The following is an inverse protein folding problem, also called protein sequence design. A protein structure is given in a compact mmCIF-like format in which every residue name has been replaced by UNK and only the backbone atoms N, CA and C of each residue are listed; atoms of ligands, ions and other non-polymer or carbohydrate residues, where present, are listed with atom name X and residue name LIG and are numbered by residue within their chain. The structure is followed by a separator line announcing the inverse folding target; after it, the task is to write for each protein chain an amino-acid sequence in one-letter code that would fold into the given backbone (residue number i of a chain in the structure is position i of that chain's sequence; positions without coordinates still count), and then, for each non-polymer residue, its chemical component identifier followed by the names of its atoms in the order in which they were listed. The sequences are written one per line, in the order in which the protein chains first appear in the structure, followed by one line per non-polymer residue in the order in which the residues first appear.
data_IF_895035876600
#
_entry.id   IF_895035876600
#
_cell.length_a   1.000
_cell.length_b   1.000
_cell.length_c   1.000
_cell.angle_alpha   90.00
_cell.angle_beta   90.00
_cell.angle_gamma   90.00
#
_symmetry.space_group_name_H-M   'P 1'
#
loop_
_entity.id
_entity.type
_entity.pdbx_description
1 polymer ?
#
# COMPACT_ATOMS: atom_id res chain seq x y z
N UNK A 1 -27.31 14.79 -15.11
CA UNK A 1 -27.15 14.26 -14.25
C UNK A 1 -25.56 13.17 -14.07
N UNK A 2 -25.97 12.34 -14.85
CA UNK A 2 -25.09 11.66 -15.25
C UNK A 2 -23.63 11.76 -15.61
N UNK A 3 -23.42 12.61 -16.36
CA UNK A 3 -21.94 12.95 -16.42
C UNK A 3 -20.81 13.23 -15.28
N UNK A 4 -21.20 13.54 -14.59
CA UNK A 4 -20.31 13.51 -13.11
C UNK A 4 -19.75 12.32 -12.61
N UNK A 5 -20.75 11.23 -12.46
CA UNK A 5 -20.54 10.49 -11.83
C UNK A 5 -18.65 9.33 -12.38
N UNK A 6 -18.71 9.28 -13.99
CA UNK A 6 -17.40 8.52 -14.26
C UNK A 6 -16.78 9.29 -14.28
N UNK A 7 -16.17 10.65 -14.48
CA UNK A 7 -15.20 11.30 -13.86
C UNK A 7 -14.69 11.30 -12.26
N UNK A 8 -15.33 11.47 -11.37
CA UNK A 8 -14.97 11.26 -10.21
C UNK A 8 -14.56 9.80 -10.24
N UNK A 9 -14.79 8.59 -10.59
CA UNK A 9 -14.40 7.39 -10.28
C UNK A 9 -13.12 7.00 -11.32
N UNK A 10 -12.74 7.81 -12.22
CA UNK A 10 -11.57 7.63 -13.22
C UNK A 10 -10.39 8.72 -12.25
N UNK A 11 -10.77 9.32 -11.65
CA UNK A 11 -9.97 10.78 -11.09
C UNK A 11 -9.90 9.71 -9.60
N UNK A 12 -10.64 9.40 -9.02
CA UNK A 12 -10.69 8.35 -7.72
C UNK A 12 -9.90 6.93 -8.25
N UNK A 13 -9.80 6.31 -9.29
CA UNK A 13 -8.41 5.24 -9.11
C UNK A 13 -7.58 5.45 -9.46
N UNK A 14 -7.12 6.58 -10.16
CA UNK A 14 -5.79 7.65 -11.03
C UNK A 14 -4.96 7.87 -9.45
N UNK A 15 -5.82 8.53 -8.65
CA UNK A 15 -5.21 9.00 -7.11
C UNK A 15 -5.15 8.25 -6.16
N UNK A 16 -5.78 6.75 -6.61
CA UNK A 16 -5.39 5.70 -5.53
C UNK A 16 -4.31 4.75 -6.00
N UNK A 17 -4.20 4.72 -7.52
CA UNK A 17 -2.74 3.88 -8.51
C UNK A 17 -1.26 4.96 -7.48
N UNK A 18 -1.83 6.39 -8.07
CA UNK A 18 -0.53 7.16 -7.39
C UNK A 18 -0.29 6.71 -6.07
N UNK A 19 -1.01 6.41 -5.18
CA UNK A 19 -0.77 6.63 -4.25
C UNK A 19 -0.16 4.94 -3.59
N UNK A 20 -0.99 4.03 -3.79
CA UNK A 20 -0.13 2.58 -3.85
C UNK A 20 1.52 2.60 -4.38
N UNK A 21 1.45 3.18 -5.81
CA UNK A 21 2.84 3.28 -6.02
C UNK A 21 3.84 3.97 -5.59
N UNK A 22 3.60 5.06 -4.71
CA UNK A 22 4.52 5.85 -3.68
C UNK A 22 4.48 5.21 -2.45
N UNK A 23 3.33 3.93 -2.03
CA UNK A 23 3.74 3.22 -0.62
C UNK A 23 4.48 2.09 -0.94
N UNK A 24 4.25 1.26 -2.41
CA UNK A 24 5.00 0.10 -2.65
C UNK A 24 6.80 1.02 -2.45
N UNK A 25 6.91 1.89 -3.56
CA UNK A 25 8.25 2.85 -3.43
C UNK A 25 8.69 2.52 -1.65
N UNK A 26 8.11 3.49 -1.35
CA UNK A 26 8.24 3.92 0.21
C UNK A 26 8.92 3.19 0.97
N UNK A 27 7.81 1.98 1.04
CA UNK A 27 8.19 0.44 2.23
C UNK A 27 9.10 -0.64 1.22
N UNK A 28 9.33 -0.71 0.35
CA UNK A 28 10.72 -1.40 -1.13
C UNK A 28 11.40 -0.99 -0.13
N UNK A 29 11.81 0.42 0.06
CA UNK A 29 12.88 0.92 0.90
C UNK A 29 13.41 1.13 1.93
N UNK A 30 12.49 0.77 2.93
CA UNK A 30 12.75 0.07 4.09
C UNK A 30 13.67 -0.97 4.49
N UNK A 31 13.75 -2.02 4.07
CA UNK A 31 14.72 -2.90 3.91
C UNK A 31 16.13 -2.83 3.71
N UNK A 32 16.33 -1.52 2.96
CA UNK A 32 17.28 -1.13 2.38
C UNK A 32 18.32 -0.38 3.42
N UNK A 33 17.39 0.52 4.37
CA UNK A 33 17.90 1.11 5.57
C UNK A 33 18.32 0.85 6.58
N UNK A 34 17.82 -0.75 6.72
CA UNK A 34 17.75 -1.73 7.60
C UNK A 34 19.13 -2.46 7.61
N UNK A 35 19.05 -2.86 6.50
CA UNK A 35 20.43 -3.48 5.33
C UNK A 35 21.43 -2.49 5.83
N UNK A 36 21.95 -1.50 5.79
CA UNK A 36 22.60 -0.75 6.30
C UNK A 36 23.31 -0.62 7.35
N UNK A 37 22.17 -0.11 8.21
CA UNK A 37 22.12 -0.81 9.95
C UNK A 37 22.78 -1.71 10.31
N UNK A 38 22.94 -2.62 9.98
CA UNK A 38 23.20 -4.37 10.12
C UNK A 38 24.57 -4.50 9.06
N UNK A 39 25.01 -3.64 8.58
CA UNK A 39 26.50 -3.48 7.85
C UNK A 39 27.37 -2.71 8.82
N UNK A 40 26.37 -2.45 10.04
CA UNK A 40 27.81 -1.39 10.82
C UNK A 40 27.30 0.29 11.12
N UNK A 41 26.63 0.76 9.64
CA UNK A 41 26.42 2.38 9.27
C UNK A 41 25.03 2.25 10.32
N UNK A 42 25.65 3.18 11.99
CA UNK A 42 24.29 3.57 12.67
C UNK A 42 23.37 4.49 11.86
N UNK A 43 23.36 5.39 10.55
CA UNK A 43 22.82 6.35 10.36
C UNK A 43 21.75 5.86 9.54
N UNK A 44 21.82 4.03 8.90
CA UNK A 44 20.81 3.50 9.07
C UNK A 44 19.60 3.49 9.41
N UNK A 45 19.83 3.23 10.68
CA UNK A 45 18.85 3.21 12.07
C UNK A 45 17.98 4.49 11.56
N UNK A 46 18.31 5.63 11.48
CA UNK A 46 18.01 7.20 11.46
C UNK A 46 17.37 7.10 10.15
N UNK A 47 17.68 6.82 9.00
CA UNK A 47 16.76 6.65 7.64
C UNK A 47 15.88 5.53 7.71
N UNK A 48 16.45 4.78 8.25
CA UNK A 48 14.95 3.13 8.62
C UNK A 48 13.54 4.10 9.66
N UNK A 49 14.06 4.82 10.25
CA UNK A 49 13.03 5.44 11.49
C UNK A 49 11.92 6.28 10.43
N UNK A 50 12.98 7.30 10.05
CA UNK A 50 12.09 8.35 9.33
C UNK A 50 11.22 7.86 7.90
N UNK A 51 12.28 6.63 7.09
CA UNK A 51 11.61 6.29 6.27
C UNK A 51 10.08 5.50 6.65
N UNK A 52 10.00 4.93 8.22
CA UNK A 52 8.95 4.24 8.66
C UNK A 52 7.57 5.05 9.18
N UNK A 53 7.97 6.62 9.29
CA UNK A 53 7.55 7.52 9.12
C UNK A 53 6.58 7.85 7.89
N UNK A 54 7.54 8.27 7.05
CA UNK A 54 6.91 8.17 5.31
C UNK A 54 5.79 7.32 5.16
N UNK A 55 6.27 5.59 5.36
CA UNK A 55 5.51 4.76 5.09
C UNK A 55 4.21 4.74 5.72
N UNK A 56 4.08 4.94 6.92
CA UNK A 56 3.14 4.88 7.97
C UNK A 56 1.57 6.11 7.07
N UNK A 57 2.62 7.24 7.17
CA UNK A 57 1.84 8.53 6.63
C UNK A 57 1.10 8.14 5.23
N UNK A 58 2.39 7.52 4.47
CA UNK A 58 1.35 7.52 3.05
C UNK A 58 0.37 6.03 2.75
N UNK A 59 0.48 4.97 4.18
CA UNK A 59 -0.22 4.69 4.32
C UNK A 59 -1.53 4.67 4.87
N UNK A 60 -1.68 5.48 5.72
CA UNK A 60 -3.25 6.47 6.32
C UNK A 60 -3.46 7.09 5.17
N UNK A 61 -2.93 7.72 4.62
CA UNK A 61 -3.39 8.81 2.93
C UNK A 61 -4.21 7.85 2.22
N UNK A 62 -3.11 6.92 1.42
CA UNK A 62 -4.19 5.49 1.23
C UNK A 62 -5.13 4.73 1.89
N UNK A 63 -5.70 4.42 2.85
CA UNK A 63 -6.87 4.30 3.59
C UNK A 63 -7.62 5.44 3.82
N UNK A 64 -7.35 6.83 3.73
CA UNK A 64 -8.63 7.56 3.48
C UNK A 64 -8.94 7.55 2.19
N UNK A 65 -8.11 7.98 0.78
CA UNK A 65 -8.36 7.62 -0.03
C UNK A 65 -9.13 6.00 -0.89
N UNK A 66 -8.98 5.15 0.09
CA UNK A 66 -10.07 3.77 -0.09
C UNK A 66 -10.95 4.26 0.54
N UNK A 67 -11.20 4.65 1.70
CA UNK A 67 -12.56 4.82 2.68
C UNK A 67 -13.29 5.85 1.53
N UNK A 68 -12.73 6.63 1.38
CA UNK A 68 -13.47 7.74 0.06
C UNK A 68 -13.87 7.05 -0.80
N UNK A 69 -13.69 6.15 -1.69
CA UNK A 69 -13.66 5.43 -2.67
C UNK A 69 -15.14 4.50 -2.29
N UNK A 70 -14.58 4.02 -1.19
CA UNK A 70 -16.20 2.96 -0.20
C UNK A 70 -17.46 3.89 -0.33
N UNK A 71 -17.34 5.04 0.24
CA UNK A 71 -18.44 6.36 0.86
C UNK A 71 -18.97 6.59 -0.47
N UNK A 72 -18.42 7.09 -1.17
CA UNK A 72 -18.79 7.53 -2.38
C UNK A 72 -18.94 6.99 -3.72
N UNK A 73 -17.87 5.58 -3.97
CA UNK A 73 -18.23 4.66 -5.33
C UNK A 73 -18.82 2.82 -4.94
N UNK A 74 -18.90 2.62 -3.61
CA UNK A 74 -18.96 1.64 -3.10
C UNK A 74 -18.32 0.65 -2.95
N UNK A 75 -17.05 0.97 -3.64
CA UNK A 75 -15.73 -0.06 -3.78
C UNK A 75 -15.00 -0.23 -2.10
N UNK A 76 -15.90 -1.57 -1.88
CA UNK A 76 -15.64 -2.01 -0.13
C UNK A 76 -14.14 -2.86 -0.38
N UNK A 77 -13.96 -3.59 -1.66
CA UNK A 77 -12.60 -4.49 -1.20
C UNK A 77 -10.96 -3.92 -1.37
N UNK A 78 -10.80 -2.96 -2.43
CA UNK A 78 -9.76 -1.92 -2.07
C UNK A 78 -9.96 -1.31 -0.59
N UNK A 79 -10.60 -0.78 0.20
CA UNK A 79 -10.78 -0.82 1.48
C UNK A 79 -10.40 -1.71 2.47
N UNK A 80 -10.84 -2.95 2.57
CA UNK A 80 -10.67 -4.15 3.50
C UNK A 80 -9.15 -4.44 3.27
N UNK A 81 -8.72 -4.47 2.45
CA UNK A 81 -7.37 -4.56 1.87
C UNK A 81 -6.33 -3.76 2.54
N UNK A 82 -6.84 -2.58 1.90
CA UNK A 82 -6.12 -1.32 2.65
C UNK A 82 -5.38 -1.21 4.16
N UNK A 83 -7.00 -1.54 4.85
CA UNK A 83 -7.23 -1.61 6.15
C UNK A 83 -6.37 -2.40 6.93
N UNK A 84 -6.34 -3.69 6.16
CA UNK A 84 -5.74 -5.23 6.50
C UNK A 84 -4.11 -4.48 6.69
N UNK A 85 -3.94 -4.01 5.52
CA UNK A 85 -1.95 -3.33 5.52
C UNK A 85 -1.80 -2.39 6.53
N UNK A 86 -2.65 -1.40 6.76
CA UNK A 86 -1.99 -0.35 7.41
C UNK A 86 -2.35 -1.04 8.57
N UNK A 87 -3.09 -1.62 9.19
CA UNK A 87 -3.11 -2.38 10.88
C UNK A 87 -2.03 -3.56 11.11
N UNK A 88 -1.72 -3.76 9.70
CA UNK A 88 -0.17 -5.05 9.99
C UNK A 88 1.17 -3.96 10.16
N UNK A 89 1.13 -2.80 8.82
CA UNK A 89 2.12 -1.29 9.36
C UNK A 89 2.14 -1.26 10.46
N UNK A 90 1.16 -0.62 11.02
CA UNK A 90 0.90 0.04 12.30
C UNK A 90 1.34 -0.86 13.44
N UNK A 91 0.94 -2.26 13.74
CA UNK A 91 1.66 -3.17 14.42
C UNK A 91 3.31 -3.48 14.32
N UNK A 92 3.60 -3.59 13.23
CA UNK A 92 5.08 -3.23 12.82
C UNK A 92 5.83 -2.31 12.84
N UNK A 93 5.45 -1.06 12.94
CA UNK A 93 6.13 0.70 13.30
C UNK A 93 6.34 0.50 15.19
N UNK A 94 5.24 -0.30 15.55
CA UNK A 94 5.51 -0.60 17.17
C UNK A 94 6.21 -1.56 17.72
N UNK A 95 6.38 -2.58 17.10
CA UNK A 95 7.39 -3.82 16.54
C UNK A 95 8.52 -3.39 16.92
N UNK A 96 8.95 -2.14 15.68
CA UNK A 96 10.26 -1.61 15.37
C UNK A 96 10.81 -0.85 17.04
N UNK A 97 9.92 0.36 17.20
CA UNK A 97 10.11 0.90 18.16
C UNK A 97 10.43 -0.36 19.30
N UNK A 98 9.81 -1.25 19.49
CA UNK A 98 10.30 -2.21 20.71
C UNK A 98 11.28 -2.81 20.66
N UNK A 99 11.89 -2.84 19.41
CA UNK A 99 13.12 -3.98 18.84
C UNK A 99 13.17 -5.17 18.60
N UNK A 100 11.36 -5.68 18.77
CA UNK A 100 10.96 -6.78 18.37
C UNK A 100 10.88 -7.32 16.66
N UNK A 101 12.53 -8.13 16.67
CA UNK A 101 12.86 -7.89 15.61
C UNK A 101 11.77 -9.36 14.77
N UNK A 102 11.52 -10.37 15.76
CA UNK A 102 10.84 -11.19 15.65
C UNK A 102 9.40 -11.53 15.13
N UNK A 103 8.74 -10.66 15.00
CA UNK A 103 7.56 -9.84 14.52
C UNK A 103 7.86 -8.84 14.13
N UNK A 104 8.84 -7.63 14.07
CA UNK A 104 9.16 -6.60 12.99
C UNK A 104 9.08 -7.31 11.32
N UNK A 105 10.58 -8.02 11.62
CA UNK A 105 11.05 -8.36 10.22
C UNK A 105 9.57 -9.73 9.05
N UNK A 106 9.17 -10.40 9.74
CA UNK A 106 8.20 -11.02 9.14
C UNK A 106 7.39 -10.53 8.24
N UNK A 107 6.77 -9.64 9.61
CA UNK A 107 5.48 -8.74 9.21
C UNK A 107 5.63 -7.51 8.07
N UNK A 108 7.51 -6.89 8.38
CA UNK A 108 7.55 -5.99 7.49
C UNK A 108 7.79 -6.93 6.23
N UNK A 109 8.05 -8.19 5.77
CA UNK A 109 8.33 -8.88 4.53
C UNK A 109 6.73 -9.25 4.03
N UNK A 110 5.82 -9.64 4.82
CA UNK A 110 4.56 -9.26 4.26
C UNK A 110 3.83 -8.51 4.07
N UNK A 111 3.92 -7.16 4.75
CA UNK A 111 3.22 -5.82 4.45
C UNK A 111 3.58 -5.36 3.12
N UNK A 112 5.28 -5.69 2.46
CA UNK A 112 5.87 -5.27 1.22
C UNK A 112 5.05 -6.57 0.00
N UNK A 113 5.17 -7.31 0.77
CA UNK A 113 4.47 -8.56 -0.13
C UNK A 113 2.91 -8.52 -0.90
N UNK A 114 2.19 -7.85 0.54
CA UNK A 114 0.96 -7.39 0.09
C UNK A 114 0.58 -6.23 -0.44
N UNK A 115 1.28 -5.24 -0.29
CA UNK A 115 1.68 -3.89 -1.08
C UNK A 115 1.63 -4.21 -2.65
N UNK A 116 2.84 -5.33 -2.61
CA UNK A 116 3.03 -5.45 -4.47
C UNK A 116 1.82 -5.87 -4.80
N UNK A 117 1.39 -7.14 -4.44
CA UNK A 117 0.01 -7.73 -4.69
C UNK A 117 -1.16 -6.62 -4.90
N UNK A 118 -1.35 -5.51 -4.17
CA UNK A 118 -2.43 -4.58 -3.96
C UNK A 118 -1.50 -3.87 -5.19
N UNK A 119 -0.80 -3.25 -5.48
CA UNK A 119 -0.19 -2.56 -6.78
C UNK A 119 -0.34 -3.38 -8.10
N UNK A 120 0.36 -4.16 -7.97
CA UNK A 120 -0.54 -5.36 -9.25
C UNK A 120 -1.75 -5.39 -9.38
N UNK A 121 -2.72 -5.05 -8.46
CA UNK A 121 -4.45 -5.66 -8.44
C UNK A 121 -5.02 -4.46 -9.15
N UNK A 122 -4.35 -2.90 -8.73
CA UNK A 122 -4.73 -1.84 -8.91
C UNK A 122 -4.73 -1.63 -10.61
N UNK A 123 -3.17 -1.63 -11.05
CA UNK A 123 -3.10 -1.57 -12.32
C UNK A 123 -3.29 -2.82 -13.35
N UNK A 124 -3.31 -3.98 -13.21
CA UNK A 124 -3.81 -4.61 -14.31
C UNK A 124 -4.99 -5.46 -14.27
N UNK A 125 -5.46 -5.67 -12.46
CA UNK A 125 -6.85 -6.03 -12.73
C UNK A 125 -7.93 -5.42 -13.75
N UNK A 126 -7.77 -4.40 -14.16
CA UNK A 126 -8.76 -3.71 -15.18
C UNK A 126 -8.99 -4.33 -16.21
N UNK A 127 -7.32 -4.80 -17.18
CA UNK A 127 -6.45 -5.78 -18.16
C UNK A 127 -7.23 -7.03 -18.05
N UNK A 128 -7.14 -8.33 -16.54
CA UNK A 128 -7.69 -8.68 -16.77
C UNK A 128 -9.22 -9.21 -17.22
N UNK A 129 -9.63 -8.42 -16.32
CA UNK A 129 -11.50 -8.38 -16.57
C UNK A 129 -11.83 -8.06 -17.96
N UNK A 130 -10.94 -7.16 -18.89
CA UNK A 130 -11.40 -7.02 -19.96
C UNK A 130 -11.07 -8.43 -21.03
N UNK A 131 -9.88 -8.75 -21.04
CA UNK A 131 -10.03 -10.33 -21.66
C UNK A 131 -10.70 -11.68 -20.97
N UNK A 132 -11.23 -11.65 -20.10
CA UNK A 132 -11.76 -12.36 -19.56
C UNK A 132 -13.44 -12.11 -20.05
N UNK A 133 -13.59 -11.07 -20.50
CA UNK A 133 -15.59 -10.64 -21.20
C UNK A 133 -14.78 -11.36 -22.57
N UNK A 134 -13.88 -10.52 -23.04
CA UNK A 134 -14.04 -11.05 -24.75
C UNK A 134 -13.77 -12.70 -24.49
N UNK A 135 -13.15 -13.77 -24.13
CA UNK A 135 -12.75 -14.71 -23.90
C UNK A 135 -14.43 -15.37 -24.01
N UNK A 136 -15.63 -14.80 -23.10
CA UNK A 136 -16.81 -15.22 -22.80
C UNK A 136 -17.51 -14.81 -23.84
N UNK A 137 -17.36 -13.57 -25.04
CA UNK A 137 -17.93 -13.18 -25.79
C UNK A 137 -17.76 -14.24 -26.98
N UNK A 138 -16.83 -14.79 -27.04
CA UNK A 138 -16.02 -15.38 -28.52
C UNK A 138 -16.90 -16.93 -28.59
#
# INVERSE_FOLDING_TARGET
MVTRSVGSAAVQARVFRFVVSAHVVAIVGQPVFAGVYLTGDFDGLRWHAVGADVVTSIGYVQLLVAVVGWVRLRRARPSVATAAVVAAETVQYFAGLDGALWLHVPLGVMTVAALVVQFIAVWCGPLLDRAHQEARDA
#
